data_IF_133197728209
#
_entry.id   IF_133197728209
#
_cell.length_a   1.000
_cell.length_b   1.000
_cell.length_c   1.000
_cell.angle_alpha   90.00
_cell.angle_beta   90.00
_cell.angle_gamma   90.00
#
_symmetry.space_group_name_H-M   'P 1'
#
loop_
_entity.id
_entity.type
_entity.pdbx_description
1 polymer ?
#
# COMPACT_ATOMS: atom_id res chain seq x y z
N UNK A 1 40.47 9.92 15.73
CA UNK A 1 39.74 8.67 15.64
C UNK A 1 38.53 9.03 15.13
N UNK A 2 37.56 8.56 14.58
CA UNK A 2 36.54 8.53 13.65
C UNK A 2 35.43 8.23 14.91
N UNK A 3 34.86 8.89 15.48
CA UNK A 3 33.25 8.67 16.10
C UNK A 3 32.43 8.18 15.65
N UNK A 4 32.45 7.91 14.07
CA UNK A 4 30.89 7.37 14.08
C UNK A 4 31.11 6.34 12.59
N UNK A 5 30.49 5.50 12.19
CA UNK A 5 30.74 4.60 11.69
C UNK A 5 30.56 5.32 9.75
N UNK A 6 31.36 5.68 9.00
CA UNK A 6 31.09 5.43 7.96
C UNK A 6 29.90 4.59 7.25
N UNK A 7 29.32 5.36 6.75
CA UNK A 7 27.95 4.56 5.66
C UNK A 7 28.64 4.65 4.37
N UNK A 8 28.91 3.77 4.12
CA UNK A 8 29.58 3.25 2.61
C UNK A 8 28.44 3.59 1.87
N UNK A 9 28.08 4.55 1.36
CA UNK A 9 27.07 4.14 0.00
C UNK A 9 27.40 3.84 -1.16
N UNK A 10 26.80 2.26 -1.56
CA UNK A 10 27.08 2.08 -2.69
C UNK A 10 27.61 2.90 -3.97
N UNK A 11 28.08 2.59 -5.09
CA UNK A 11 28.62 3.94 -6.22
C UNK A 11 27.23 3.73 -6.92
N UNK A 12 26.30 4.69 -7.15
CA UNK A 12 24.86 4.33 -7.79
C UNK A 12 25.34 3.93 -8.90
N UNK A 13 23.92 2.77 -8.64
CA UNK A 13 24.07 1.43 -9.52
C UNK A 13 22.87 2.44 -10.91
N UNK A 14 23.43 2.77 -11.55
CA UNK A 14 22.30 2.64 -12.98
C UNK A 14 21.73 1.78 -12.93
N UNK A 15 19.98 1.84 -12.43
CA UNK A 15 19.33 0.31 -12.64
C UNK A 15 19.46 0.49 -13.87
N UNK A 16 19.35 -0.76 -14.59
CA UNK A 16 18.64 -1.03 -15.88
C UNK A 16 17.78 -1.14 -15.75
N UNK A 17 17.12 0.12 -16.88
CA UNK A 17 15.47 -0.26 -17.18
C UNK A 17 14.63 -1.51 -17.28
N UNK A 18 14.12 -1.82 -16.81
CA UNK A 18 13.05 -2.81 -16.49
C UNK A 18 13.28 -3.64 -17.95
N UNK A 19 14.67 -4.79 -18.30
CA UNK A 19 14.38 -5.19 -19.96
C UNK A 19 12.66 -5.68 -19.91
N UNK A 20 12.20 -5.42 -20.78
CA UNK A 20 11.31 -5.75 -21.45
C UNK A 20 11.99 -7.39 -22.37
N UNK A 21 10.80 -8.16 -20.97
CA UNK A 21 11.51 -9.68 -21.04
C UNK A 21 12.45 -10.36 -21.84
N UNK A 22 13.61 -10.72 -21.12
CA UNK A 22 14.28 -11.95 -21.59
C UNK A 22 13.51 -13.32 -21.23
N UNK A 23 13.80 -13.85 -22.34
CA UNK A 23 12.40 -15.28 -22.40
C UNK A 23 12.04 -15.67 -21.13
N UNK A 24 11.39 -16.02 -21.22
CA UNK A 24 10.21 -16.10 -20.06
C UNK A 24 10.50 -18.13 -18.99
N UNK A 25 11.21 -17.18 -18.18
CA UNK A 25 11.47 -18.34 -16.83
C UNK A 25 10.90 -19.47 -17.25
N UNK A 26 11.40 -20.69 -16.97
CA UNK A 26 10.79 -21.81 -17.28
C UNK A 26 10.76 -22.36 -15.75
N UNK A 27 9.56 -22.09 -15.37
CA UNK A 27 8.85 -22.93 -14.51
C UNK A 27 8.78 -23.93 -13.82
N UNK A 28 8.92 -24.91 -13.35
CA UNK A 28 8.30 -26.48 -13.03
C UNK A 28 6.90 -25.63 -12.34
N UNK A 29 6.25 -26.66 -12.60
CA UNK A 29 4.94 -25.90 -12.15
C UNK A 29 4.29 -27.83 -12.10
N UNK A 30 3.18 -27.76 -10.74
CA UNK A 30 2.89 -29.03 -10.25
C UNK A 30 2.19 -30.05 -11.75
N UNK A 31 1.63 -31.26 -11.30
CA UNK A 31 1.12 -31.71 -12.08
C UNK A 31 -0.27 -31.52 -11.72
N UNK A 32 -1.31 -31.70 -12.88
CA UNK A 32 -3.00 -31.27 -12.44
C UNK A 32 -3.64 -32.01 -11.18
N UNK A 33 -2.92 -33.54 -11.06
CA UNK A 33 -3.44 -34.11 -9.85
C UNK A 33 -3.06 -33.67 -8.52
N UNK A 34 -1.46 -33.33 -8.52
CA UNK A 34 -1.03 -32.65 -7.57
C UNK A 34 -1.50 -31.00 -7.12
N UNK A 35 -1.80 -30.57 -8.29
CA UNK A 35 -2.36 -29.12 -8.15
C UNK A 35 -3.62 -29.05 -7.58
N UNK A 36 -4.78 -30.02 -7.90
CA UNK A 36 -5.89 -30.10 -7.04
C UNK A 36 -5.85 -30.70 -5.93
N UNK A 37 -4.74 -31.60 -5.34
CA UNK A 37 -4.76 -32.05 -3.79
C UNK A 37 -4.35 -30.49 -3.33
N UNK A 38 -3.35 -29.75 -3.87
CA UNK A 38 -3.50 -28.89 -2.40
C UNK A 38 -3.96 -27.77 -2.62
N UNK A 39 -4.96 -27.19 -3.47
CA UNK A 39 -5.97 -26.31 -4.00
C UNK A 39 -7.05 -26.37 -3.43
N UNK A 40 -7.30 -27.62 -3.11
CA UNK A 40 -9.01 -28.71 -2.98
C UNK A 40 -9.31 -27.77 -1.45
N UNK A 41 -8.09 -27.60 -0.39
CA UNK A 41 -8.71 -27.05 0.86
C UNK A 41 -8.91 -25.74 1.17
N UNK A 42 -8.33 -24.99 -0.07
CA UNK A 42 -8.33 -23.59 -0.37
C UNK A 42 -10.14 -23.31 -0.39
N UNK A 43 -10.29 -23.70 -1.65
CA UNK A 43 -11.49 -23.63 -2.04
C UNK A 43 -12.70 -24.36 -1.35
N UNK A 44 -12.48 -25.16 -0.61
CA UNK A 44 -13.61 -25.43 0.23
C UNK A 44 -13.72 -24.43 1.65
N UNK A 45 -12.67 -24.18 1.70
CA UNK A 45 -12.83 -22.41 2.62
C UNK A 45 -13.79 -21.74 1.94
N UNK A 46 -13.48 -21.25 0.54
CA UNK A 46 -13.96 -19.85 -0.14
C UNK A 46 -15.51 -20.71 -0.15
N UNK A 47 -15.72 -21.74 -0.32
CA UNK A 47 -17.12 -22.73 -0.39
C UNK A 47 -17.62 -22.57 0.55
N UNK A 48 -17.01 -22.68 1.63
CA UNK A 48 -17.82 -22.49 3.33
C UNK A 48 -18.16 -20.58 3.59
N UNK A 49 -17.23 -20.28 2.90
CA UNK A 49 -17.78 -18.42 3.24
C UNK A 49 -18.58 -18.07 2.97
N UNK A 50 -19.11 -18.80 1.34
CA UNK A 50 -20.24 -18.32 0.60
C UNK A 50 -21.50 -18.63 1.58
N UNK A 51 -21.32 -19.99 2.40
CA UNK A 51 -22.52 -20.54 3.23
C UNK A 51 -22.54 -19.78 4.48
N UNK A 52 -21.58 -19.19 5.18
CA UNK A 52 -21.63 -18.64 6.89
C UNK A 52 -22.00 -17.39 6.71
N UNK A 53 -21.28 -16.46 5.40
CA UNK A 53 -21.84 -15.27 4.67
C UNK A 53 -23.13 -15.26 5.15
N UNK A 54 -24.08 -15.69 4.37
CA UNK A 54 -25.50 -15.71 4.23
C UNK A 54 -26.38 -15.78 5.80
N UNK A 55 -25.18 -16.47 7.22
CA UNK A 55 -25.64 -16.31 8.93
C UNK A 55 -25.04 -14.87 9.27
N UNK A 56 -24.06 -14.49 9.05
CA UNK A 56 -23.73 -12.93 9.85
C UNK A 56 -24.84 -11.88 8.94
N UNK A 57 -24.76 -11.91 7.82
CA UNK A 57 -25.73 -10.74 7.23
C UNK A 57 -27.46 -11.16 7.82
N UNK A 58 -27.95 -12.04 7.98
CA UNK A 58 -29.03 -11.45 8.51
C UNK A 58 -29.35 -10.78 10.19
N UNK A 59 -28.37 -10.40 10.22
CA UNK A 59 -28.36 -9.47 12.19
C UNK A 59 -28.27 -7.58 11.43
N UNK A 60 -27.83 -7.55 10.23
CA UNK A 60 -27.64 -6.40 9.59
C UNK A 60 -28.62 -5.88 8.29
N UNK A 61 -29.41 -5.33 8.62
CA UNK A 61 -30.74 -5.33 8.38
C UNK A 61 -30.81 -4.27 6.97
N UNK A 62 -29.93 -4.66 5.82
CA UNK A 62 -29.94 -3.55 4.41
C UNK A 62 -29.50 -4.61 3.60
N UNK A 63 -30.75 -5.06 2.95
CA UNK A 63 -30.86 -5.92 2.09
C UNK A 63 -29.70 -5.77 0.32
N UNK A 64 -28.45 -5.82 0.93
CA UNK A 64 -26.95 -5.66 0.09
C UNK A 64 -26.31 -6.66 -0.38
N UNK A 65 -26.49 -7.44 -1.21
CA UNK A 65 -25.91 -9.04 -1.01
C UNK A 65 -24.14 -8.75 -1.20
N UNK A 66 -23.61 -9.48 -0.17
CA UNK A 66 -22.45 -9.52 0.30
C UNK A 66 -21.30 -9.75 -0.74
N UNK A 67 -20.31 -9.31 -0.86
CA UNK A 67 -19.10 -8.75 -1.38
C UNK A 67 -17.46 -9.45 -0.66
N UNK A 68 -17.14 -10.34 -1.29
CA UNK A 68 -15.92 -10.59 -1.10
C UNK A 68 -14.80 -10.48 -2.20
N UNK A 69 -13.54 -10.28 -1.28
CA UNK A 69 -12.89 -9.85 -2.19
C UNK A 69 -11.76 -10.70 -2.10
N UNK A 70 -10.90 -11.38 -3.07
CA UNK A 70 -10.43 -12.77 -3.37
C UNK A 70 -9.07 -12.43 -3.46
N UNK A 71 -8.06 -12.91 -3.00
CA UNK A 71 -6.77 -13.25 -3.30
C UNK A 71 -6.00 -14.27 -4.00
N UNK A 72 -5.74 -14.31 -5.48
CA UNK A 72 -4.98 -15.36 -6.49
C UNK A 72 -3.51 -14.86 -6.21
N UNK A 73 -3.09 -16.07 -6.21
CA UNK A 73 -1.74 -15.81 -6.05
C UNK A 73 -0.84 -16.57 -6.77
N UNK A 74 0.19 -16.35 -8.02
CA UNK A 74 0.84 -17.47 -8.66
C UNK A 74 1.87 -17.20 -9.34
N UNK A 75 2.63 -18.50 -9.66
CA UNK A 75 3.76 -18.66 -9.87
C UNK A 75 3.73 -17.57 -11.45
N UNK A 76 4.74 -17.02 -11.50
CA UNK A 76 4.53 -15.92 -13.17
C UNK A 76 3.05 -15.71 -13.64
N UNK A 77 2.95 -15.42 -14.63
CA UNK A 77 2.23 -14.45 -15.34
C UNK A 77 0.88 -15.47 -15.70
N UNK A 78 -0.17 -15.31 -14.86
CA UNK A 78 -1.46 -16.30 -15.39
C UNK A 78 -2.05 -16.09 -16.69
N UNK A 79 -1.46 -15.69 -17.81
CA UNK A 79 -2.07 -15.19 -19.55
C UNK A 79 -2.81 -15.27 -19.44
N UNK A 80 -3.74 -14.01 -20.01
CA UNK A 80 -5.30 -14.29 -19.92
C UNK A 80 -6.68 -13.70 -19.03
N UNK A 81 -5.51 -13.54 -17.59
CA UNK A 81 -6.58 -13.70 -16.89
C UNK A 81 -7.22 -12.61 -16.60
N UNK A 82 -6.66 -11.50 -16.81
CA UNK A 82 -7.67 -9.63 -16.91
C UNK A 82 -8.87 -10.22 -17.74
N UNK A 83 -8.25 -10.45 -19.26
CA UNK A 83 -9.81 -11.14 -19.72
C UNK A 83 -10.30 -12.18 -19.68
N UNK A 84 -10.58 -12.76 -18.82
CA UNK A 84 -11.41 -14.05 -17.72
C UNK A 84 -11.70 -13.02 -16.85
N UNK A 85 -11.50 -11.86 -15.91
CA UNK A 85 -11.95 -11.18 -15.01
C UNK A 85 -12.85 -10.23 -15.91
N UNK A 86 -12.43 -9.70 -16.65
CA UNK A 86 -13.89 -8.63 -17.67
C UNK A 86 -14.93 -9.49 -18.19
N UNK A 87 -14.65 -10.46 -18.46
CA UNK A 87 -15.90 -11.83 -19.20
C UNK A 87 -16.52 -12.11 -17.77
N UNK A 88 -16.14 -12.23 -16.75
CA UNK A 88 -17.04 -12.15 -15.66
C UNK A 88 -17.65 -11.05 -15.09
N UNK A 89 -16.82 -10.15 -15.22
CA UNK A 89 -17.68 -8.41 -14.96
C UNK A 89 -18.84 -8.79 -15.97
N UNK A 90 -18.79 -8.93 -16.96
CA UNK A 90 -20.00 -8.88 -17.89
C UNK A 90 -21.11 -9.42 -17.51
N UNK A 91 -21.49 -10.84 -17.05
CA UNK A 91 -21.78 -11.09 -16.34
C UNK A 91 -22.56 -10.95 -14.75
N UNK A 92 -21.55 -10.39 -14.42
CA UNK A 92 -21.92 -10.40 -13.09
C UNK A 92 -21.29 -8.64 -12.87
N UNK A 93 -21.73 -7.84 -12.68
CA UNK A 93 -21.49 -6.04 -12.78
C UNK A 93 -20.16 -5.50 -11.80
N UNK A 94 -20.78 -6.55 -10.68
CA UNK A 94 -19.89 -6.00 -8.93
C UNK A 94 -18.65 -6.58 -9.20
N UNK A 95 -17.72 -7.53 -9.92
CA UNK A 95 -16.62 -7.56 -10.22
C UNK A 95 -15.84 -6.93 -10.42
N UNK A 96 -14.94 -6.39 -9.83
CA UNK A 96 -13.73 -5.61 -9.59
C UNK A 96 -12.43 -6.14 -9.51
N UNK A 97 -11.74 -5.28 -10.47
CA UNK A 97 -10.16 -5.88 -10.77
C UNK A 97 -9.76 -4.79 -9.40
N UNK A 98 -8.98 -5.07 -8.56
CA UNK A 98 -8.88 -4.32 -7.19
C UNK A 98 -7.23 -3.95 -7.00
N UNK A 99 -6.23 -4.80 -7.13
CA UNK A 99 -5.22 -4.55 -7.18
C UNK A 99 -4.54 -6.25 -8.28
N UNK A 100 -2.99 -5.06 -8.60
CA UNK A 100 -2.13 -6.54 -9.01
C UNK A 100 -0.64 -6.10 -8.61
N UNK A 101 -0.10 -7.12 -7.96
CA UNK A 101 1.14 -6.72 -7.59
C UNK A 101 2.09 -8.09 -7.82
N UNK A 102 3.43 -7.38 -8.34
CA UNK A 102 4.50 -8.54 -8.78
C UNK A 102 5.78 -8.66 -7.94
N UNK A 103 5.96 -9.79 -7.27
CA UNK A 103 7.43 -10.25 -6.69
C UNK A 103 7.90 -11.24 -7.14
N UNK A 104 9.65 -10.76 -6.97
CA UNK A 104 10.57 -12.30 -7.46
C UNK A 104 11.63 -12.41 -6.55
N UNK A 105 11.02 -12.55 -4.79
CA UNK A 105 11.54 -13.09 -4.06
C UNK A 105 11.17 -14.38 -3.34
N UNK A 106 10.04 -15.26 -4.10
CA UNK A 106 9.54 -16.33 -3.77
C UNK A 106 10.55 -17.21 -3.48
N UNK A 107 10.68 -18.01 -2.64
CA UNK A 107 11.61 -18.90 -2.88
C UNK A 107 10.85 -20.49 -3.30
N UNK A 108 11.97 -21.40 -4.24
CA UNK A 108 11.74 -22.38 -4.62
C UNK A 108 11.29 -23.47 -3.90
N UNK A 109 10.44 -24.09 -3.86
CA UNK A 109 9.68 -25.41 -3.70
C UNK A 109 9.70 -26.58 -4.26
N UNK A 110 8.87 -27.59 -3.78
CA UNK A 110 8.72 -29.35 -4.27
C UNK A 110 7.33 -28.94 -5.61
N UNK A 111 7.23 -28.37 -4.98
CA UNK A 111 5.91 -28.25 -6.42
C UNK A 111 6.14 -26.69 -6.89
N UNK A 112 6.99 -25.80 -7.27
CA UNK A 112 6.93 -24.58 -8.11
C UNK A 112 8.61 -24.70 -7.70
N UNK A 113 9.38 -24.38 -8.87
CA UNK A 113 10.74 -24.07 -8.84
C UNK A 113 11.35 -23.50 -9.84
N UNK A 114 12.22 -22.51 -10.04
CA UNK A 114 12.67 -22.03 -11.41
C UNK A 114 13.59 -23.19 -12.00
N UNK A 115 13.41 -23.01 -13.32
CA UNK A 115 14.43 -24.10 -14.44
C UNK A 115 15.23 -23.51 -15.08
N UNK A 116 16.43 -24.34 -15.15
CA UNK A 116 17.32 -23.55 -15.51
C UNK A 116 17.45 -23.90 -17.22
N UNK A 117 18.17 -23.81 -18.10
CA UNK A 117 18.38 -24.16 -19.93
C UNK A 117 18.15 -25.31 -20.43
N UNK A 118 18.65 -25.78 -19.23
CA UNK A 118 18.84 -27.70 -18.92
C UNK A 118 18.08 -28.76 -18.51
N UNK A 119 16.46 -27.63 -18.16
CA UNK A 119 15.63 -27.93 -17.93
C UNK A 119 15.58 -28.41 -16.42
N UNK A 120 16.38 -28.12 -15.57
CA UNK A 120 16.87 -29.41 -13.98
C UNK A 120 16.54 -27.75 -13.34
N UNK A 121 16.72 -27.76 -12.07
CA UNK A 121 16.52 -26.87 -10.77
C UNK A 121 17.28 -26.12 -10.52
N UNK A 122 16.90 -24.94 -10.62
CA UNK A 122 17.82 -23.77 -10.16
C UNK A 122 17.28 -23.27 -9.07
N UNK A 123 18.21 -23.54 -7.52
CA UNK A 123 17.42 -22.89 -6.33
C UNK A 123 18.67 -22.03 -6.03
N UNK A 124 19.54 -21.56 -7.20
CA UNK A 124 20.07 -19.94 -6.78
C UNK A 124 19.35 -18.64 -7.28
N UNK A 125 18.01 -19.14 -7.90
CA UNK A 125 16.99 -18.01 -8.40
C UNK A 125 16.16 -18.30 -7.63
N UNK A 126 14.86 -17.27 -7.48
CA UNK A 126 13.86 -16.91 -7.02
C UNK A 126 12.58 -17.24 -8.26
N UNK A 127 11.76 -17.45 -7.59
CA UNK A 127 10.27 -17.45 -8.58
C UNK A 127 10.24 -16.01 -8.24
N UNK A 128 9.19 -15.64 -9.46
CA UNK A 128 8.40 -14.18 -9.40
C UNK A 128 6.91 -15.19 -9.40
N UNK A 129 6.44 -14.07 -8.13
CA UNK A 129 5.04 -14.14 -8.40
C UNK A 129 3.92 -12.94 -8.86
N UNK A 130 2.98 -13.28 -9.21
CA UNK A 130 1.77 -12.10 -8.76
C UNK A 130 0.57 -12.24 -7.98
N UNK A 131 0.07 -11.33 -7.31
CA UNK A 131 -0.72 -11.42 -6.78
C UNK A 131 -2.02 -10.68 -7.23
N UNK A 132 -3.28 -11.22 -6.78
CA UNK A 132 -4.29 -10.62 -7.96
C UNK A 132 -5.45 -10.45 -6.96
N UNK A 133 -5.88 -9.58 -6.88
CA UNK A 133 -7.11 -9.10 -6.02
C UNK A 133 -8.30 -8.50 -6.64
N UNK A 134 -9.48 -9.42 -7.09
CA UNK A 134 -10.45 -9.16 -7.50
C UNK A 134 -11.75 -9.12 -6.09
N UNK A 135 -12.51 -7.89 -6.38
CA UNK A 135 -13.90 -8.34 -5.58
C UNK A 135 -15.15 -8.79 -6.29
N UNK A 136 -16.12 -9.72 -5.70
CA UNK A 136 -17.05 -10.54 -6.07
C UNK A 136 -18.57 -10.47 -5.20
N UNK A 137 -19.01 -10.55 -5.99
CA UNK A 137 -20.35 -10.92 -5.32
C UNK A 137 -20.57 -12.28 -5.09
N UNK A 138 -21.56 -12.97 -3.96
CA UNK A 138 -21.61 -14.06 -4.05
C UNK A 138 -22.02 -14.92 -5.08
N UNK A 139 -22.69 -14.42 -6.33
CA UNK A 139 -22.89 -14.93 -7.47
C UNK A 139 -21.79 -15.53 -7.96
N UNK A 140 -20.69 -14.49 -8.12
CA UNK A 140 -19.68 -14.34 -9.17
C UNK A 140 -18.27 -15.08 -8.15
N UNK A 141 -18.81 -15.27 -7.03
CA UNK A 141 -17.65 -16.04 -6.67
C UNK A 141 -18.12 -17.72 -6.17
N UNK A 142 -19.18 -17.78 -6.70
CA UNK A 142 -20.24 -19.36 -6.94
C UNK A 142 -19.46 -19.66 -8.50
N UNK A 143 -19.89 -18.77 -9.31
CA UNK A 143 -18.91 -19.26 -10.41
C UNK A 143 -17.81 -19.10 -11.23
N UNK A 144 -16.64 -18.83 -10.12
CA UNK A 144 -15.28 -19.21 -9.92
C UNK A 144 -15.04 -20.57 -9.40
N UNK A 145 -16.03 -20.78 -8.02
CA UNK A 145 -15.60 -21.98 -7.50
C UNK A 145 -16.14 -23.16 -8.52
N UNK A 146 -17.29 -22.72 -9.54
CA UNK A 146 -18.08 -23.78 -10.65
C UNK A 146 -16.72 -23.84 -11.45
N UNK A 147 -15.95 -23.31 -12.15
CA UNK A 147 -15.03 -22.85 -12.93
C UNK A 147 -13.52 -24.03 -12.44
N UNK A 148 -13.87 -23.78 -10.75
CA UNK A 148 -12.68 -24.65 -10.35
C UNK A 148 -12.88 -26.06 -10.32
N UNK A 149 -14.25 -26.24 -9.89
CA UNK A 149 -14.52 -27.85 -10.00
C UNK A 149 -14.85 -29.05 -11.22
N UNK A 150 -14.91 -27.71 -12.61
CA UNK A 150 -14.61 -28.27 -13.54
C UNK A 150 -13.04 -28.78 -14.08
N UNK A 151 -12.47 -27.79 -13.44
CA UNK A 151 -10.67 -28.01 -13.60
C UNK A 151 -10.30 -29.05 -12.92
N UNK A 152 -10.46 -29.27 -11.50
CA UNK A 152 -10.43 -30.20 -10.75
C UNK A 152 -11.09 -31.87 -11.13
N UNK A 153 -12.48 -31.52 -11.97
CA UNK A 153 -12.77 -33.17 -12.69
C UNK A 153 -12.13 -33.18 -13.62
N UNK A 154 -11.93 -32.58 -14.70
CA UNK A 154 -11.30 -32.80 -16.09
C UNK A 154 -10.13 -31.30 -16.15
N UNK A 155 -8.40 -31.59 -16.36
CA UNK A 155 -8.20 -30.75 -16.76
C UNK A 155 -8.26 -30.42 -18.34
N UNK A 156 -8.89 -31.39 -19.14
CA UNK A 156 -8.89 -30.46 -20.25
C UNK A 156 -10.47 -30.04 -20.77
N UNK A 157 -10.84 -29.83 -19.59
CA UNK A 157 -12.28 -29.24 -19.75
C UNK A 157 -12.32 -27.55 -19.99
N UNK A 158 -13.29 -27.37 -21.16
CA UNK A 158 -13.17 -26.42 -22.31
C UNK A 158 -14.20 -24.86 -21.61
N UNK A 159 -13.47 -24.17 -21.19
CA UNK A 159 -14.18 -23.25 -20.12
C UNK A 159 -15.19 -22.69 -21.49
N UNK A 160 -16.01 -21.62 -20.74
CA UNK A 160 -16.97 -21.14 -21.90
C UNK A 160 -16.20 -19.65 -22.25
N UNK A 161 -16.44 -19.23 -23.31
CA UNK A 161 -15.48 -18.38 -24.48
C UNK A 161 -15.33 -16.86 -23.71
N UNK A 162 -13.95 -16.99 -23.52
CA UNK A 162 -13.76 -15.92 -22.55
C UNK A 162 -12.96 -15.80 -20.98
N UNK A 163 -13.29 -17.09 -20.71
CA UNK A 163 -13.22 -17.33 -19.65
C UNK A 163 -11.74 -18.19 -19.08
N UNK A 164 -11.34 -18.59 -20.40
CA UNK A 164 -10.24 -19.41 -20.45
C UNK A 164 -8.72 -18.91 -19.13
N UNK A 165 -8.37 -17.85 -19.33
CA UNK A 165 -7.32 -17.19 -18.31
C UNK A 165 -7.81 -17.69 -17.09
N UNK A 166 -9.05 -18.24 -16.30
CA UNK A 166 -9.39 -18.76 -15.33
C UNK A 166 -8.51 -20.73 -15.35
N UNK A 167 -8.29 -20.99 -16.00
CA UNK A 167 -7.79 -22.52 -16.48
C UNK A 167 -6.42 -22.14 -16.04
N UNK A 168 -5.64 -21.43 -16.86
CA UNK A 168 -3.64 -20.62 -16.93
C UNK A 168 -3.67 -20.63 -15.53
N UNK A 169 -4.67 -19.54 -14.67
CA UNK A 169 -4.67 -19.14 -13.33
C UNK A 169 -4.80 -20.39 -12.72
N UNK A 170 -5.43 -21.70 -12.68
CA UNK A 170 -5.43 -22.14 -11.68
C UNK A 170 -4.37 -23.53 -12.15
N UNK A 171 -3.53 -23.46 -13.05
CA UNK A 171 -2.51 -23.87 -13.48
C UNK A 171 -1.41 -23.55 -12.31
N UNK A 172 -1.30 -22.13 -12.38
CA UNK A 172 0.09 -21.63 -11.73
C UNK A 172 -0.07 -21.37 -10.39
N UNK A 173 -1.48 -21.17 -9.91
CA UNK A 173 -2.02 -20.88 -8.51
C UNK A 173 -0.80 -21.23 -7.68
N UNK A 174 -0.50 -20.65 -6.48
CA UNK A 174 0.46 -20.91 -5.89
C UNK A 174 -0.98 -20.53 -4.28
N UNK A 175 -1.48 -20.00 -4.40
CA UNK A 175 -2.34 -20.15 -3.18
C UNK A 175 -3.38 -19.13 -4.00
N UNK A 176 -4.75 -19.77 -2.97
CA UNK A 176 -6.06 -18.36 -2.97
C UNK A 176 -6.79 -18.71 -1.81
N UNK A 177 -7.49 -17.52 -1.63
CA UNK A 177 -8.53 -17.27 -0.15
C UNK A 177 -9.51 -15.50 -0.27
N UNK A 178 -9.45 -15.72 0.80
CA UNK A 178 -10.68 -14.01 0.64
C UNK A 178 -9.44 -13.23 1.40
N UNK A 179 -9.53 -11.96 1.20
CA UNK A 179 -8.90 -11.52 2.03
C UNK A 179 -9.40 -10.83 3.42
N UNK A 180 -8.48 -10.81 4.44
CA UNK A 180 -9.08 -11.40 5.79
C UNK A 180 -8.57 -10.38 6.90
N UNK A 181 -8.31 -11.21 7.91
CA UNK A 181 -8.11 -10.47 9.44
C UNK A 181 -6.12 -10.11 8.71
N UNK A 182 -5.37 -10.74 8.28
CA UNK A 182 -4.18 -11.19 8.48
C UNK A 182 -3.73 -10.16 7.37
N UNK A 183 -4.03 -9.50 6.48
CA UNK A 183 -3.89 -8.50 5.10
C UNK A 183 -4.32 -7.11 6.31
N UNK A 184 -6.06 -7.25 6.31
CA UNK A 184 -6.61 -6.35 6.88
C UNK A 184 -5.70 -5.02 8.00
N UNK A 185 -5.39 -6.26 9.34
CA UNK A 185 -5.11 -5.72 10.23
C UNK A 185 -3.30 -6.29 11.01
N UNK A 186 -3.27 -7.46 10.47
CA UNK A 186 -1.65 -8.25 10.79
C UNK A 186 -0.39 -7.71 10.25
N UNK A 187 -0.77 -7.02 8.95
CA UNK A 187 0.54 -6.90 7.87
C UNK A 187 0.36 -5.28 8.18
N UNK A 188 -0.11 -4.73 8.97
CA UNK A 188 -0.30 -3.09 8.63
C UNK A 188 0.22 -3.01 9.93
N UNK A 189 0.86 -3.28 10.86
CA UNK A 189 1.61 -2.61 12.04
C UNK A 189 1.17 -2.12 12.97
N UNK A 190 -0.81 -2.19 13.00
CA UNK A 190 -1.51 -1.31 13.92
C UNK A 190 -1.27 -2.36 14.93
N UNK A 191 -1.64 -3.10 15.55
CA UNK A 191 -1.36 -3.76 16.65
C UNK A 191 -0.20 -3.34 17.55
N UNK A 192 0.64 -3.18 17.28
CA UNK A 192 1.64 -3.68 18.05
C UNK A 192 1.92 -1.48 18.31
N UNK A 193 1.78 -0.96 17.00
CA UNK A 193 1.27 0.70 17.60
C UNK A 193 0.56 0.60 18.50
N UNK A 194 -0.25 0.28 18.29
CA UNK A 194 -1.51 0.94 19.63
C UNK A 194 -1.31 -0.29 20.96
N UNK A 195 -0.67 -1.46 21.10
CA UNK A 195 0.01 -1.76 22.21
C UNK A 195 0.71 -0.67 22.84
N UNK A 196 1.63 -0.45 21.73
CA UNK A 196 2.68 1.22 22.05
C UNK A 196 1.90 2.44 22.88
N UNK A 197 0.79 2.59 22.33
CA UNK A 197 0.14 3.85 22.20
C UNK A 197 -0.81 3.60 23.98
N UNK A 198 -1.34 2.55 23.74
CA UNK A 198 -2.44 2.02 25.19
C UNK A 198 -1.34 1.93 26.26
N UNK A 199 0.00 1.81 26.29
CA UNK A 199 0.39 1.63 27.70
C UNK A 199 0.32 3.06 28.23
N UNK A 200 0.18 4.01 27.65
CA UNK A 200 -0.20 5.50 28.43
C UNK A 200 -1.72 5.34 28.91
N UNK A 201 -2.31 5.06 30.22
CA UNK A 201 -3.23 4.44 30.60
C UNK A 201 -4.14 6.04 30.65
N UNK A 202 -3.25 7.13 30.09
CA UNK A 202 -4.36 8.59 30.14
C UNK A 202 -4.64 8.41 28.76
N UNK A 203 -4.53 7.66 27.85
CA UNK A 203 -4.54 7.69 26.28
C UNK A 203 -6.47 7.08 26.35
N UNK A 204 -7.42 7.53 25.96
CA UNK A 204 -8.71 6.90 26.33
C UNK A 204 -9.05 6.90 24.83
N UNK A 205 -8.31 7.68 23.98
CA UNK A 205 -8.64 7.49 22.24
C UNK A 205 -7.71 6.89 21.47
N UNK A 206 -7.48 6.08 20.26
CA UNK A 206 -6.47 5.83 19.25
C UNK A 206 -7.08 6.41 18.10
N UNK A 207 -5.70 6.91 17.25
CA UNK A 207 -6.02 7.67 15.85
C UNK A 207 -5.74 5.89 14.84
N UNK A 208 -6.67 5.85 13.91
CA UNK A 208 -7.07 4.56 12.29
C UNK A 208 -6.92 5.13 11.19
N UNK A 209 -5.89 5.02 10.27
CA UNK A 209 -6.58 5.40 8.91
C UNK A 209 -7.09 3.92 8.32
N UNK A 210 -7.93 4.15 8.50
CA UNK A 210 -9.26 3.22 7.27
C UNK A 210 -9.71 3.44 5.98
N UNK A 211 -8.49 2.01 5.28
CA UNK A 211 -8.45 2.55 3.58
C UNK A 211 -9.65 1.56 3.43
N UNK A 212 -9.87 2.30 2.15
CA UNK A 212 -10.90 1.31 1.17
C UNK A 212 -10.52 0.54 0.25
N UNK A 213 -10.92 -0.70 0.63
CA UNK A 213 -10.98 -0.62 -1.22
C UNK A 213 -11.63 -0.15 -2.43
N UNK A 214 -10.90 0.55 -3.02
CA UNK A 214 -11.24 1.54 -4.05
C UNK A 214 -12.67 1.38 -4.95
N UNK A 215 -13.65 1.84 -5.25
CA UNK A 215 -14.78 1.17 -5.72
C UNK A 215 -15.27 2.18 -7.43
N UNK A 216 -14.63 2.08 -8.27
CA UNK A 216 -15.27 2.23 -9.74
C UNK A 216 -16.38 3.26 -9.60
N UNK A 217 -17.47 3.08 -9.15
CA UNK A 217 -18.37 4.09 -8.96
C UNK A 217 -18.72 5.24 -7.57
N UNK A 218 -18.91 6.20 -8.06
CA UNK A 218 -18.94 7.15 -7.34
C UNK A 218 -20.21 6.94 -6.69
N UNK A 219 -21.48 6.52 -6.56
CA UNK A 219 -22.32 6.02 -5.45
C UNK A 219 -22.21 5.00 -4.84
N UNK A 220 -21.26 4.09 -5.04
CA UNK A 220 -20.85 3.02 -4.29
C UNK A 220 -19.75 3.51 -3.45
N UNK A 221 -18.93 4.05 -3.86
CA UNK A 221 -17.84 4.91 -2.84
C UNK A 221 -18.59 5.68 -1.61
N UNK A 222 -19.55 6.39 -1.92
CA UNK A 222 -20.49 6.98 -1.18
C UNK A 222 -21.03 6.25 0.08
N UNK A 223 -21.79 5.30 -0.39
CA UNK A 223 -22.75 4.02 0.22
C UNK A 223 -21.79 3.05 0.96
N UNK A 224 -20.31 3.27 0.80
CA UNK A 224 -19.69 2.14 1.42
C UNK A 224 -19.04 2.80 2.41
N UNK A 225 -18.53 4.05 2.13
CA UNK A 225 -17.99 5.22 2.63
C UNK A 225 -18.93 5.52 4.34
N UNK A 226 -19.91 5.68 3.67
CA UNK A 226 -21.52 5.91 4.62
C UNK A 226 -21.67 5.07 5.67
N UNK A 227 -21.40 3.89 5.19
CA UNK A 227 -21.55 2.80 6.29
C UNK A 227 -20.47 2.42 7.26
N UNK A 228 -18.90 2.04 6.88
CA UNK A 228 -17.87 2.81 7.48
C UNK A 228 -17.58 3.84 8.46
N UNK A 229 -18.16 5.16 8.10
CA UNK A 229 -18.19 5.96 9.23
C UNK A 229 -19.48 5.59 10.06
N UNK A 230 -20.56 4.66 9.61
CA UNK A 230 -21.74 4.74 10.96
C UNK A 230 -21.00 3.89 11.68
N UNK A 231 -20.17 2.88 11.50
CA UNK A 231 -19.59 1.77 11.87
C UNK A 231 -19.13 2.37 13.40
N UNK A 232 -18.01 3.06 12.70
CA UNK A 232 -17.27 4.06 13.34
C UNK A 232 -17.70 4.67 14.61
N UNK A 233 -18.69 5.43 14.45
CA UNK A 233 -19.77 6.63 15.41
C UNK A 233 -20.33 5.34 15.96
N UNK A 234 -21.08 4.43 15.62
CA UNK A 234 -21.66 3.21 16.92
C UNK A 234 -20.68 2.73 17.75
N UNK A 235 -19.19 3.11 17.64
CA UNK A 235 -18.60 2.66 18.79
C UNK A 235 -18.19 2.90 19.36
N UNK A 236 -18.60 4.53 19.16
CA UNK A 236 -18.45 5.42 19.96
C UNK A 236 -17.04 6.41 19.26
N UNK A 237 -16.59 5.92 18.24
CA UNK A 237 -15.42 6.67 17.16
C UNK A 237 -15.87 7.61 16.95
N UNK A 238 -15.01 8.91 16.41
CA UNK A 238 -14.94 9.97 15.50
C UNK A 238 -14.62 10.02 14.02
N UNK A 239 -14.89 10.46 12.96
CA UNK A 239 -14.58 11.03 12.37
C UNK A 239 -13.56 12.13 11.88
N UNK A 240 -12.48 12.07 11.75
CA UNK A 240 -11.36 13.20 11.50
C UNK A 240 -11.27 13.64 10.16
N UNK A 241 -11.05 13.18 9.39
CA UNK A 241 -11.04 13.48 7.97
C UNK A 241 -11.36 12.24 6.42
N UNK A 242 -11.08 12.54 5.03
CA UNK A 242 -11.76 11.53 4.51
C UNK A 242 -11.14 12.09 3.43
N UNK A 243 -10.58 10.92 2.39
CA UNK A 243 -10.06 11.30 1.05
C UNK A 243 -10.15 10.29 0.41
N UNK A 244 -10.60 11.06 -1.21
CA UNK A 244 -10.86 10.19 -2.26
C UNK A 244 -9.49 10.47 -3.43
N UNK A 245 -8.78 9.91 -3.69
CA UNK A 245 -8.39 10.37 -5.22
C UNK A 245 -8.16 9.19 -6.10
N UNK A 246 -8.65 9.83 -7.29
CA UNK A 246 -9.62 9.09 -8.17
C UNK A 246 -8.32 8.15 -9.22
N UNK A 247 -7.17 9.13 -9.30
CA UNK A 247 -6.06 9.19 -10.07
C UNK A 247 -5.30 7.91 -10.19
N UNK A 248 -4.86 7.77 -8.66
CA UNK A 248 -4.28 6.79 -7.74
C UNK A 248 -5.31 5.52 -6.88
N UNK A 249 -6.60 5.30 -7.17
CA UNK A 249 -7.61 4.33 -6.98
C UNK A 249 -7.39 4.57 -5.48
N UNK A 250 -7.61 5.97 -4.78
CA UNK A 250 -7.10 6.03 -2.98
C UNK A 250 -8.76 6.49 -2.25
N UNK A 251 -8.75 5.37 -1.33
CA UNK A 251 -10.03 6.26 -0.67
C UNK A 251 -9.80 6.04 0.72
N UNK A 252 -10.01 6.51 1.86
CA UNK A 252 -9.35 6.39 3.25
C UNK A 252 -10.15 7.52 3.92
N UNK A 253 -10.20 6.89 5.11
CA UNK A 253 -11.41 7.46 6.22
C UNK A 253 -9.82 7.65 7.71
N UNK A 254 -9.88 9.08 8.25
CA UNK A 254 -8.91 8.98 9.19
C UNK A 254 -10.01 9.15 10.29
N UNK A 255 -10.32 8.23 11.31
CA UNK A 255 -10.81 8.35 12.67
C UNK A 255 -10.09 8.06 13.93
N UNK A 256 -10.74 8.58 14.98
CA UNK A 256 -9.93 7.69 16.46
C UNK A 256 -11.23 7.17 16.65
N UNK A 257 -10.89 5.94 17.71
CA UNK A 257 -11.40 4.73 18.29
C UNK A 257 -11.00 4.66 19.23
N UNK A 258 -12.58 4.45 20.81
CA UNK A 258 -12.17 4.32 22.27
C UNK A 258 -11.44 3.38 22.32
N UNK A 259 -10.35 3.49 23.30
CA UNK A 259 -9.62 2.67 23.99
C UNK A 259 -10.00 1.29 24.13
N UNK A 260 -11.01 1.03 24.63
CA UNK A 260 -11.95 -0.13 24.54
C UNK A 260 -12.60 -0.91 23.59
N UNK A 261 -12.81 -0.42 22.75
CA UNK A 261 -12.75 -0.76 21.13
C UNK A 261 -11.43 -1.70 20.68
N UNK A 262 -10.53 -0.47 20.73
CA UNK A 262 -9.01 -0.54 19.75
C UNK A 262 -8.52 -1.76 20.98
N UNK A 263 -8.67 -1.80 22.12
CA UNK A 263 -8.47 -3.38 22.61
C UNK A 263 -8.99 -4.58 22.49
N UNK A 264 -10.33 -4.48 22.12
CA UNK A 264 -10.85 -5.29 21.52
C UNK A 264 -10.09 -6.04 20.30
N UNK A 265 -10.13 -5.06 19.16
CA UNK A 265 -8.62 -5.47 17.71
C UNK A 265 -7.49 -5.88 18.28
N UNK A 266 -7.18 -5.27 19.57
CA UNK A 266 -5.37 -5.97 19.85
C UNK A 266 -5.63 -7.37 20.42
N UNK A 267 -7.08 -7.60 20.74
CA UNK A 267 -7.58 -9.26 21.14
C UNK A 267 -7.77 -10.11 20.44
N UNK A 268 -8.16 -9.71 19.41
CA UNK A 268 -8.21 -10.31 17.68
C UNK A 268 -9.65 -10.59 17.61
N UNK A 269 -10.27 -9.69 18.43
CA UNK A 269 -11.78 -10.29 18.36
C UNK A 269 -12.63 -9.60 17.14
N UNK A 270 -13.74 -10.72 16.53
CA UNK A 270 -14.21 -10.59 15.29
C UNK A 270 -15.12 -9.26 15.38
N UNK A 271 -14.62 -7.93 15.38
CA UNK A 271 -15.86 -6.98 16.05
C UNK A 271 -15.92 -6.45 14.01
N UNK A 272 -16.99 -5.57 14.10
CA UNK A 272 -17.48 -5.02 12.78
C UNK A 272 -16.43 -4.20 12.15
N UNK A 273 -15.37 -3.33 12.48
CA UNK A 273 -14.71 -2.50 11.60
C UNK A 273 -13.43 -4.09 11.37
N UNK A 274 -13.03 -5.10 11.67
CA UNK A 274 -11.80 -5.79 11.86
C UNK A 274 -12.64 -7.17 10.52
N UNK A 275 -13.91 -6.99 10.48
CA UNK A 275 -15.17 -8.13 9.50
C UNK A 275 -15.67 -7.50 8.23
N UNK A 276 -15.31 -6.04 8.63
CA UNK A 276 -16.01 -5.34 7.20
C UNK A 276 -15.54 -5.34 5.74
N UNK A 277 -16.07 -5.96 4.90
CA UNK A 277 -15.65 -6.28 3.71
C UNK A 277 -14.62 -5.52 2.90
N UNK A 278 -15.69 -3.85 2.97
CA UNK A 278 -14.92 -3.10 2.16
C UNK A 278 -13.31 -2.22 3.00
N UNK A 279 -13.29 -2.75 4.18
CA UNK A 279 -11.66 -2.03 4.26
C UNK A 279 -10.88 -2.93 3.97
N UNK A 280 -10.16 -2.43 2.79
CA UNK A 280 -8.83 -2.98 2.65
C UNK A 280 -7.79 -3.21 3.98
N UNK A 281 -7.73 -1.78 4.67
CA UNK A 281 -6.13 -1.88 5.87
C UNK A 281 -7.26 -1.09 6.78
N UNK A 282 -6.73 -1.59 8.07
CA UNK A 282 -6.71 -0.32 8.96
C UNK A 282 -5.22 -0.19 9.64
N UNK A 283 -4.84 1.15 9.41
CA UNK A 283 -3.26 1.50 9.65
C UNK A 283 -2.91 2.27 10.91
N UNK A 284 -1.86 2.26 11.15
CA UNK A 284 -1.30 3.19 12.16
C UNK A 284 -1.28 4.40 11.31
N UNK A 285 -1.96 5.36 12.09
CA UNK A 285 -1.21 6.61 11.99
C UNK A 285 -0.01 7.38 12.05
N UNK A 286 1.23 6.79 11.64
CA UNK A 286 2.84 6.86 11.64
C UNK A 286 2.70 8.40 11.79
N UNK A 287 3.68 8.78 12.74
CA UNK A 287 4.68 9.79 12.61
C UNK A 287 6.10 9.93 12.43
N UNK A 288 6.43 10.75 11.68
CA UNK A 288 7.87 10.49 11.48
C UNK A 288 8.33 12.14 11.89
N UNK A 289 9.35 11.95 12.90
CA UNK A 289 10.07 12.89 13.81
C UNK A 289 11.18 13.46 13.55
N UNK A 290 11.68 14.72 12.81
CA UNK A 290 13.28 14.71 12.75
C UNK A 290 13.78 15.91 13.87
N UNK A 291 14.89 15.31 14.35
CA UNK A 291 15.53 15.94 15.24
C UNK A 291 16.94 16.52 14.82
N UNK A 292 17.11 17.59 14.56
CA UNK A 292 18.63 18.30 14.43
C UNK A 292 19.35 18.21 15.78
N UNK A 293 21.03 17.80 15.58
CA UNK A 293 21.89 18.12 16.88
C UNK A 293 22.69 19.51 16.02
N UNK A 294 22.38 20.48 16.24
CA UNK A 294 23.09 22.02 16.08
C UNK A 294 24.82 21.32 16.00
N UNK A 295 25.33 20.85 15.25
CA UNK A 295 26.20 20.98 14.74
C UNK A 295 26.97 22.30 14.14
N UNK A 296 28.08 23.00 14.31
CA UNK A 296 28.58 23.68 14.01
C UNK A 296 29.78 23.66 13.39
N UNK A 297 29.15 24.34 12.12
CA UNK A 297 30.01 24.18 11.28
C UNK A 297 30.51 25.69 10.94
N UNK A 298 32.16 25.94 10.22
CA UNK A 298 33.04 26.93 10.67
C UNK A 298 32.34 28.11 9.10
N UNK A 299 31.96 28.93 9.14
CA UNK A 299 31.84 30.17 8.13
C UNK A 299 32.44 30.33 7.08
N UNK A 300 33.27 29.37 6.62
CA UNK A 300 34.81 30.34 5.76
C UNK A 300 35.04 29.27 4.15
N UNK A 301 33.20 29.16 3.75
CA UNK A 301 33.50 28.55 2.13
C UNK A 301 32.61 29.27 1.51
N UNK A 302 33.44 29.88 0.24
CA UNK A 302 33.20 30.62 -1.26
C UNK A 302 31.63 29.47 -1.70
N UNK A 303 30.26 30.10 -1.44
CA UNK A 303 29.60 29.05 -2.39
C UNK A 303 29.30 29.72 -3.79
N UNK A 304 29.02 28.51 -4.62
CA UNK A 304 28.89 28.08 -6.36
C UNK A 304 27.10 29.05 -5.94
N UNK A 305 27.00 29.42 -7.16
CA UNK A 305 25.55 29.94 -7.63
C UNK A 305 24.97 29.94 -9.04
N UNK A 306 23.95 29.01 -9.58
CA UNK A 306 24.21 28.68 -10.77
C UNK A 306 23.98 29.49 -11.73
N UNK A 307 24.43 29.53 -12.80
CA UNK A 307 24.06 30.76 -13.86
C UNK A 307 22.59 30.45 -14.66
N UNK A 308 22.36 29.13 -14.79
CA UNK A 308 20.88 28.99 -15.18
C UNK A 308 20.01 28.28 -14.27
N UNK A 309 18.81 28.96 -14.07
CA UNK A 309 17.58 28.33 -13.38
C UNK A 309 16.51 27.99 -14.33
N UNK A 310 16.30 27.14 -14.44
CA UNK A 310 15.16 26.40 -15.47
C UNK A 310 13.74 26.24 -14.54
N UNK A 311 13.01 27.38 -14.84
CA UNK A 311 11.50 27.19 -13.68
C UNK A 311 10.78 25.86 -13.72
N UNK A 312 10.64 25.11 -14.40
CA UNK A 312 9.76 23.82 -14.94
C UNK A 312 10.77 22.88 -14.02
N UNK A 313 9.97 22.49 -12.83
CA UNK A 313 10.48 21.77 -11.82
C UNK A 313 10.33 20.07 -12.50
N UNK A 314 11.39 19.13 -11.98
CA UNK A 314 10.99 17.65 -12.11
C UNK A 314 11.43 17.09 -11.09
N UNK A 315 11.78 17.48 -10.13
CA UNK A 315 11.73 17.10 -8.63
C UNK A 315 10.62 18.02 -7.48
N UNK A 316 9.31 16.82 -7.05
CA UNK A 316 8.93 17.14 -5.54
C UNK A 316 9.40 17.15 -4.45
N UNK A 317 9.12 17.93 -3.50
CA UNK A 317 9.52 17.41 -2.02
C UNK A 317 8.56 17.86 -1.59
N UNK A 318 8.31 16.51 -0.55
CA UNK A 318 6.82 16.69 0.33
C UNK A 318 7.92 16.57 1.88
N UNK A 319 7.78 17.86 2.57
CA UNK A 319 8.34 17.94 3.63
C UNK A 319 7.72 19.23 4.17
N UNK A 320 8.73 19.50 5.21
CA UNK A 320 8.60 21.14 6.03
C UNK A 320 8.89 22.26 5.38
N UNK A 321 8.38 23.74 5.75
CA UNK A 321 8.51 24.70 5.11
C UNK A 321 10.05 24.78 4.72
N UNK A 322 10.52 25.04 3.89
CA UNK A 322 12.05 25.16 3.42
C UNK A 322 11.90 27.29 3.82
N UNK A 323 12.89 27.40 4.18
CA UNK A 323 13.75 29.03 4.46
C UNK A 323 13.82 29.22 2.75
N UNK A 324 12.74 29.82 1.98
CA UNK A 324 12.81 29.97 0.75
C UNK A 324 13.74 31.13 0.10
N UNK A 325 13.57 32.22 1.24
CA UNK A 325 14.39 33.09 0.77
C UNK A 325 16.16 33.18 1.63
N UNK A 326 16.59 31.66 1.85
CA UNK A 326 18.56 31.66 2.25
C UNK A 326 18.89 31.74 1.24
N UNK A 327 20.06 32.83 1.36
CA UNK A 327 21.04 32.86 0.25
C UNK A 327 21.73 31.71 -0.41
N UNK A 328 21.09 30.31 -0.25
CA UNK A 328 21.81 29.63 -1.12
C UNK A 328 20.51 28.92 -1.35
N UNK A 329 19.49 29.22 -1.45
CA UNK A 329 18.06 28.96 -1.88
C UNK A 329 17.23 29.51 -3.13
N UNK A 330 17.80 30.96 -2.70
CA UNK A 330 16.38 32.13 -3.06
C UNK A 330 16.38 31.92 -4.78
N UNK A 331 15.63 32.11 -4.85
CA UNK A 331 15.02 31.83 -6.34
C UNK A 331 15.35 29.95 -7.18
N UNK A 332 15.35 29.61 -6.31
CA UNK A 332 15.54 27.99 -6.47
C UNK A 332 13.87 27.19 -6.23
N UNK A 333 13.31 27.26 -5.81
CA UNK A 333 12.40 26.78 -5.05
C UNK A 333 10.77 26.95 -5.58
N UNK A 334 9.85 26.37 -5.94
CA UNK A 334 8.54 26.84 -5.92
C UNK A 334 7.82 26.18 -4.46
N UNK A 335 7.62 26.85 -3.98
CA UNK A 335 6.78 26.39 -2.30
C UNK A 335 5.30 27.03 -2.85
N UNK A 336 4.60 25.49 -2.78
CA UNK A 336 3.08 25.46 -3.04
C UNK A 336 2.52 24.94 -1.72
N UNK A 337 2.19 25.81 -0.74
CA UNK A 337 1.27 25.66 0.30
C UNK A 337 -0.02 25.72 0.24
N UNK A 338 -0.86 25.14 -0.29
CA UNK A 338 -2.30 25.66 -0.45
C UNK A 338 -3.15 24.77 1.18
N UNK A 339 -1.93 24.58 1.61
CA UNK A 339 -3.07 23.69 3.05
C UNK A 339 -2.26 24.95 4.27
N UNK A 340 -1.66 26.31 3.95
CA UNK A 340 -1.09 26.99 4.85
C UNK A 340 -0.06 26.83 6.03
N UNK A 341 0.24 25.62 5.87
CA UNK A 341 1.10 25.23 7.10
C UNK A 341 2.33 26.76 7.18
N UNK A 342 2.57 27.36 6.46
CA UNK A 342 3.78 28.56 6.53
C UNK A 342 3.28 28.93 7.57
N UNK A 343 2.06 29.06 7.58
CA UNK A 343 1.29 29.97 8.63
C UNK A 343 1.54 29.51 10.28
N UNK A 344 2.43 28.29 10.36
CA UNK A 344 2.64 27.62 11.66
C UNK A 344 4.27 27.85 12.21
N UNK A 345 4.83 28.34 11.26
CA UNK A 345 6.27 28.43 10.96
C UNK A 345 6.87 29.61 11.55
N UNK A 346 7.90 29.86 12.59
CA UNK A 346 8.87 30.99 12.68
C UNK A 346 10.02 30.61 11.61
N UNK A 347 10.62 31.37 10.90
CA UNK A 347 11.83 31.00 10.24
C UNK A 347 12.81 30.36 10.86
N UNK A 348 13.22 30.35 12.04
CA UNK A 348 14.07 29.28 12.84
C UNK A 348 14.08 27.95 12.57
N UNK A 349 12.60 28.16 12.83
CA UNK A 349 12.06 26.25 12.85
C UNK A 349 12.01 25.72 11.23
N UNK A 350 11.70 26.48 10.32
CA UNK A 350 12.44 25.80 8.99
C UNK A 350 13.36 25.23 8.56
N UNK A 351 13.93 24.05 9.31
CA UNK A 351 14.98 23.20 9.52
C UNK A 351 14.84 22.08 8.16
N UNK A 352 13.93 21.08 8.70
CA UNK A 352 14.46 20.02 7.60
C UNK A 352 13.93 19.97 6.44
N UNK A 353 13.18 20.85 6.18
CA UNK A 353 12.53 21.16 4.40
C UNK A 353 13.82 22.42 3.70
N UNK A 354 14.38 22.75 4.65
CA UNK A 354 15.99 24.07 3.78
C UNK A 354 16.79 22.51 3.93
N UNK A 355 17.15 21.82 4.76
CA UNK A 355 18.32 21.34 4.31
C UNK A 355 18.05 19.83 3.08
N UNK A 356 16.79 19.29 3.39
CA UNK A 356 16.94 18.47 2.43
C UNK A 356 16.51 18.89 0.86
N UNK A 357 16.03 20.61 0.93
CA UNK A 357 15.98 21.28 -0.47
C UNK A 357 17.62 21.78 -1.01
N UNK A 358 18.36 21.78 0.07
CA UNK A 358 19.80 22.08 0.18
C UNK A 358 20.48 20.77 -0.69
N UNK A 359 19.90 19.62 0.08
CA UNK A 359 20.74 18.58 -0.70
C UNK A 359 20.14 17.97 -1.69
N UNK A 360 19.03 18.59 -1.94
CA UNK A 360 18.76 18.26 -3.52
C UNK A 360 19.21 19.11 -4.37
N UNK A 361 19.38 20.19 -4.56
CA UNK A 361 20.25 21.19 -5.11
C UNK A 361 21.58 21.16 -5.20
N UNK A 362 22.36 20.64 -4.00
CA UNK A 362 23.46 20.83 -3.98
C UNK A 362 24.38 19.68 -3.32
N UNK A 363 23.63 18.76 -3.42
CA UNK A 363 24.32 17.22 -2.90
C UNK A 363 25.15 16.93 -1.61
N UNK A 364 25.89 16.88 -1.19
CA UNK A 364 26.68 16.72 -0.02
C UNK A 364 27.34 17.58 0.31
N UNK A 365 28.16 17.99 -0.70
CA UNK A 365 28.71 19.18 -0.77
C UNK A 365 28.41 20.60 -1.01
N UNK A 366 27.83 21.02 -0.19
CA UNK A 366 27.21 22.33 -0.05
C UNK A 366 27.62 23.74 -0.39
N UNK A 367 28.96 23.39 -0.62
CA UNK A 367 29.84 24.56 -1.12
C UNK A 367 29.72 24.49 -2.92
N UNK A 368 29.16 23.58 -3.48
CA UNK A 368 28.92 23.29 -4.70
C UNK A 368 27.80 23.49 -5.57
N UNK A 369 27.56 23.77 -6.47
CA UNK A 369 26.02 23.57 -7.31
C UNK A 369 26.34 23.42 -9.04
N UNK A 370 25.59 22.45 -9.26
CA UNK A 370 25.34 22.64 -10.78
C UNK A 370 25.37 24.01 -11.36
N UNK A 371 26.11 24.32 -12.90
CA UNK A 371 25.91 25.77 -13.91
C UNK A 371 24.67 25.94 -13.50
N UNK A 372 23.65 24.63 -14.26
CA UNK A 372 22.24 24.58 -14.87
C UNK A 372 21.32 23.70 -14.07
N UNK A 373 20.72 24.40 -13.20
CA UNK A 373 19.72 23.25 -12.46
C UNK A 373 17.89 23.80 -12.60
N UNK A 374 17.08 22.69 -12.22
CA UNK A 374 15.60 23.32 -12.40
C UNK A 374 15.04 23.44 -10.81
N UNK A 375 14.11 24.33 -10.94
CA UNK A 375 13.61 24.32 -9.88
C UNK A 375 13.16 23.33 -8.93
N UNK A 376 13.15 23.28 -7.61
CA UNK A 376 12.34 22.22 -6.66
C UNK A 376 11.01 22.70 -6.06
N UNK A 377 10.34 21.58 -6.98
CA UNK A 377 8.59 22.12 -6.19
C UNK A 377 8.73 21.41 -4.83
N UNK A 378 8.00 22.46 -3.99
CA UNK A 378 8.14 22.03 -2.35
C UNK A 378 6.62 22.13 -2.34
N UNK A 379 6.28 21.05 -1.66
CA UNK A 379 4.87 20.80 -0.90
C UNK A 379 4.96 20.70 0.11
N UNK A 380 4.84 21.83 1.17
CA UNK A 380 4.63 21.41 2.92
C UNK A 380 3.16 20.29 3.22
N UNK A 381 4.21 19.67 4.01
CA UNK A 381 3.19 18.57 4.45
C UNK A 381 3.79 18.05 6.24
N UNK A 382 4.45 18.86 6.82
CA UNK A 382 4.92 18.79 8.08
C UNK A 382 4.73 20.40 8.63
N UNK A 383 4.42 19.72 9.70
CA UNK A 383 4.48 21.31 10.86
C UNK A 383 4.97 21.04 11.91
N UNK A 384 6.14 22.36 12.63
CA UNK A 384 6.83 22.56 13.69
C UNK A 384 5.60 22.26 15.12
N UNK A 385 6.20 21.13 16.25
CA UNK A 385 5.61 21.73 17.19
C UNK A 385 7.02 21.11 18.39
N UNK A 386 7.10 22.16 19.81
CA UNK A 386 8.04 21.88 20.74
C UNK A 386 7.56 20.80 21.51
N UNK A 387 8.60 19.80 21.67
CA UNK A 387 8.37 18.21 22.75
C UNK A 387 9.91 19.10 23.65
N UNK A 388 9.62 18.99 25.26
CA UNK A 388 10.81 18.72 26.36
C UNK A 388 11.56 20.37 25.53
N UNK A 389 11.02 21.42 25.21
CA UNK A 389 12.04 22.27 24.87
C UNK A 389 12.57 22.21 23.54
N UNK A 390 12.52 21.15 22.41
CA UNK A 390 13.35 21.13 20.97
C UNK A 390 12.06 21.08 20.17
N UNK A 391 11.80 22.56 19.25
CA UNK A 391 11.45 21.96 18.02
C UNK A 391 11.79 21.16 17.13
N UNK A 392 10.62 20.33 16.58
CA UNK A 392 10.32 19.14 16.04
C UNK A 392 9.71 19.44 14.88
N UNK A 393 9.65 18.89 13.51
CA UNK A 393 8.79 18.69 12.58
C UNK A 393 8.24 17.42 12.47
N UNK A 394 7.37 17.72 12.28
CA UNK A 394 6.16 16.38 12.42
C UNK A 394 5.38 16.64 10.90
N UNK A 395 4.94 15.55 10.77
CA UNK A 395 3.63 15.32 9.52
C UNK A 395 2.15 15.14 10.60
N UNK A 396 1.17 16.14 10.64
CA UNK A 396 0.42 16.07 11.34
C UNK A 396 -0.69 14.92 11.26
N UNK A 397 -1.69 14.34 12.25
CA UNK A 397 -2.70 13.93 11.83
C UNK A 397 -4.13 14.16 12.34
N UNK A 398 -4.19 15.54 12.24
CA UNK A 398 -5.17 16.11 11.96
C UNK A 398 -5.73 16.69 10.13
N UNK A 399 -5.20 16.27 9.59
CA UNK A 399 -5.52 16.59 8.03
C UNK A 399 -5.82 15.17 6.87
#
# INVERSE_FOLDING_TARGET
MPERPLVLFAAPTVADKERRYGGASKYFIPSHSRQVSRLTPQFNVLQNTINSGNLYFTNYATGVDPEYTLVFETVGDPRDFYKAVNKLKEEYPTVEWLMELSDSNLNNSEDFYVMNNQAARDDSKKLTTKLFCIMTNQAALKEIISLWNHYKADENFKFPKGMAGFKQLFRTLYDVHKWGIQERLDDTGLIEVWEEDLQDTSLDRVKVQIELFFRSSFSKRQEVESNIKNIVIQTGGEIISCSVIPEIEYHAILATIPRVYAQKIINREEIALVIAEPIMFLKPCVQIVFSNDNNNFSDSNSFSVPTNVIEEPIIALFDGVPQANHPLLEGMLIVDDPDGFESFYEVRERVHGTAMASLILRGQDMSTIEDEIRKVYVRPIMKPETWNNKVTEYIPDDF
#
